data_IF_430350684850
#
_entry.id   IF_430350684850
#
_cell.length_a   1.000
_cell.length_b   1.000
_cell.length_c   1.000
_cell.angle_alpha   90.00
_cell.angle_beta   90.00
_cell.angle_gamma   90.00
#
_symmetry.space_group_name_H-M   'P 1'
#
loop_
_entity.id
_entity.type
_entity.pdbx_description
1 polymer ?
#
# COMPACT_ATOMS: atom_id res chain seq x y z
N UNK A 1 22.74 -11.71 9.52
CA UNK A 1 23.51 -10.88 8.00
C UNK A 1 23.48 -11.82 7.00
N UNK A 2 22.43 -11.34 5.81
CA UNK A 2 21.82 -12.08 4.90
C UNK A 2 22.51 -11.65 3.06
N UNK A 3 22.39 -11.83 2.32
CA UNK A 3 22.93 -11.67 1.14
C UNK A 3 21.74 -10.37 0.25
N UNK A 4 22.02 -9.26 0.05
CA UNK A 4 20.72 -8.58 -0.72
C UNK A 4 19.82 -9.03 -2.04
N UNK A 5 21.17 -9.94 -3.00
CA UNK A 5 20.22 -10.61 -3.94
C UNK A 5 19.79 -11.61 -3.45
N UNK A 6 19.53 -12.60 -2.28
CA UNK A 6 18.86 -13.75 -1.77
C UNK A 6 17.53 -13.18 -1.28
N UNK A 7 17.59 -11.76 -0.61
CA UNK A 7 16.58 -11.56 0.06
C UNK A 7 15.17 -11.37 -1.04
N UNK A 8 16.08 -10.32 -2.30
CA UNK A 8 15.25 -9.90 -3.72
C UNK A 8 14.62 -11.37 -4.02
N UNK A 9 15.43 -11.96 -4.29
CA UNK A 9 15.33 -12.97 -4.93
C UNK A 9 13.86 -14.15 -4.07
N UNK A 10 13.60 -14.38 -3.15
CA UNK A 10 12.89 -14.80 -1.88
C UNK A 10 11.68 -13.30 -2.23
N UNK A 11 11.54 -12.58 -2.32
CA UNK A 11 10.51 -11.43 -2.19
C UNK A 11 9.81 -11.74 -3.63
N UNK A 12 10.72 -11.36 -4.58
CA UNK A 12 9.88 -12.04 -5.89
C UNK A 12 9.76 -12.76 -5.72
N UNK A 13 9.85 -14.06 -5.73
CA UNK A 13 9.30 -15.06 -5.50
C UNK A 13 7.91 -15.53 -4.66
N UNK A 14 8.27 -14.68 -3.60
CA UNK A 14 6.88 -14.62 -2.76
C UNK A 14 5.64 -13.94 -3.32
N UNK A 15 5.77 -12.58 -3.80
CA UNK A 15 5.19 -11.76 -4.10
C UNK A 15 4.85 -11.72 -5.16
N UNK A 16 5.48 -12.56 -6.10
CA UNK A 16 5.51 -13.20 -7.83
C UNK A 16 4.97 -11.57 -8.33
N UNK A 17 6.26 -10.92 -8.17
CA UNK A 17 6.44 -9.94 -9.07
C UNK A 17 6.11 -9.61 -10.04
N UNK A 18 7.21 -10.40 -10.84
CA UNK A 18 6.97 -10.92 -12.40
C UNK A 18 5.67 -11.23 -12.85
N UNK A 19 4.67 -11.18 -12.33
CA UNK A 19 3.61 -11.51 -12.75
C UNK A 19 2.64 -10.22 -12.98
N UNK A 20 2.85 -9.05 -12.48
CA UNK A 20 2.20 -7.92 -12.37
C UNK A 20 2.63 -7.19 -13.25
N UNK A 21 1.99 -6.15 -13.94
CA UNK A 21 2.16 -4.79 -15.01
C UNK A 21 2.31 -3.95 -14.07
N UNK A 22 3.63 -3.55 -13.62
CA UNK A 22 3.61 -2.37 -12.80
C UNK A 22 3.45 -0.90 -13.46
N UNK A 23 3.07 0.37 -12.38
CA UNK A 23 3.38 1.67 -13.37
C UNK A 23 4.81 1.70 -12.70
N UNK A 24 6.20 1.29 -11.44
CA UNK A 24 7.14 1.24 -11.08
C UNK A 24 7.54 -0.30 -11.35
N UNK A 25 8.93 -0.19 -11.71
CA UNK A 25 10.04 -1.50 -11.52
C UNK A 25 10.38 -1.78 -9.94
N UNK A 26 9.31 -3.09 -9.66
CA UNK A 26 9.10 -4.07 -8.60
C UNK A 26 10.82 -4.47 -8.27
N UNK A 27 11.59 -4.98 -6.63
CA UNK A 27 12.48 -5.37 -6.52
C UNK A 27 13.80 -3.81 -6.30
N UNK A 28 14.93 -4.33 -6.90
CA UNK A 28 15.71 -3.49 -6.13
C UNK A 28 15.92 -2.44 -7.46
N UNK A 29 15.76 -1.10 -6.71
CA UNK A 29 15.86 0.11 -7.66
C UNK A 29 17.51 0.82 -7.51
N UNK A 30 18.18 0.56 -6.13
CA UNK A 30 19.23 1.12 -6.04
C UNK A 30 20.28 0.45 -5.16
N UNK A 31 21.32 -0.09 -5.70
CA UNK A 31 22.41 -0.97 -5.64
C UNK A 31 23.51 -0.19 -4.93
N UNK A 32 23.21 -0.47 -3.55
CA UNK A 32 24.10 -0.22 -2.59
C UNK A 32 25.25 -0.99 -1.74
N UNK A 33 25.05 -1.41 -0.45
CA UNK A 33 25.33 -2.93 0.61
C UNK A 33 24.76 -3.92 -0.06
N UNK A 34 25.48 -4.78 -0.50
CA UNK A 34 25.11 -5.95 -0.72
C UNK A 34 25.10 -7.45 0.81
N UNK A 35 25.08 -6.81 1.47
CA UNK A 35 25.30 -7.45 3.10
C UNK A 35 24.56 -6.68 3.72
N UNK A 36 23.21 -7.59 4.28
CA UNK A 36 22.23 -6.75 4.84
C UNK A 36 22.17 -7.42 5.82
N UNK A 37 21.95 -6.48 7.13
CA UNK A 37 21.71 -6.98 8.66
C UNK A 37 20.50 -5.95 8.96
N UNK A 38 20.48 -4.98 8.46
CA UNK A 38 19.21 -3.94 9.02
C UNK A 38 19.08 -3.53 7.52
N UNK A 39 17.16 -3.33 7.72
CA UNK A 39 16.27 -3.12 7.20
C UNK A 39 15.40 -2.11 7.64
N UNK A 40 15.42 -0.66 6.98
CA UNK A 40 14.39 0.07 7.58
C UNK A 40 13.35 0.06 6.78
N UNK A 41 12.10 0.06 6.80
CA UNK A 41 11.03 -0.21 5.98
C UNK A 41 10.21 1.47 5.92
N UNK A 42 9.77 1.74 4.95
CA UNK A 42 8.81 2.50 5.15
C UNK A 42 7.26 2.80 3.61
N UNK A 43 6.84 3.39 4.33
CA UNK A 43 5.66 3.94 2.86
C UNK A 43 6.53 4.27 1.33
N UNK A 44 7.09 5.62 1.59
CA UNK A 44 7.44 6.07 0.35
C UNK A 44 9.01 6.47 0.93
N UNK A 45 9.64 6.00 -0.19
CA UNK A 45 11.01 6.16 -0.08
C UNK A 45 11.56 8.23 -0.35
N UNK A 46 10.84 8.82 0.83
CA UNK A 46 10.73 10.34 1.49
C UNK A 46 12.68 10.54 1.36
N UNK A 47 12.96 12.00 1.47
CA UNK A 47 14.07 12.26 1.88
C UNK A 47 14.15 12.38 3.55
N UNK A 48 12.80 12.38 4.15
CA UNK A 48 13.17 11.89 5.56
C UNK A 48 13.20 10.08 5.86
N UNK A 49 12.53 9.36 5.58
CA UNK A 49 12.89 7.98 5.36
C UNK A 49 14.21 7.77 5.04
N UNK A 50 15.11 8.44 4.31
CA UNK A 50 16.35 8.13 3.98
C UNK A 50 17.28 8.91 4.58
N UNK A 51 16.88 9.96 5.08
CA UNK A 51 17.94 10.45 6.39
C UNK A 51 17.82 9.42 7.93
N UNK A 52 16.48 8.67 8.08
CA UNK A 52 16.10 7.79 9.06
C UNK A 52 16.70 6.42 9.00
N UNK A 53 17.02 6.37 7.75
CA UNK A 53 17.89 4.94 7.41
C UNK A 53 19.12 5.46 7.50
N UNK A 54 20.22 6.33 7.15
CA UNK A 54 21.35 7.23 7.39
C UNK A 54 21.49 6.61 8.73
N UNK A 55 20.49 7.66 9.27
CA UNK A 55 21.00 7.71 11.04
C UNK A 55 21.07 6.18 11.95
N UNK A 56 19.81 5.77 11.56
CA UNK A 56 20.03 3.87 11.92
C UNK A 56 21.07 2.82 11.47
N UNK A 57 22.08 3.42 10.63
CA UNK A 57 23.01 2.47 9.64
C UNK A 57 22.06 1.66 9.31
N UNK A 58 21.15 1.71 8.50
CA UNK A 58 20.07 0.80 7.56
C UNK A 58 20.94 0.34 6.07
N UNK A 59 21.58 -1.15 5.65
CA UNK A 59 21.89 -1.08 4.81
C UNK A 59 21.19 -1.37 3.61
N UNK A 60 19.59 -1.89 4.10
CA UNK A 60 18.18 -1.77 3.08
C UNK A 60 17.08 -0.76 3.54
N UNK A 61 16.67 0.17 2.71
CA UNK A 61 15.28 0.95 2.74
C UNK A 61 14.62 0.07 1.60
N UNK A 62 13.56 -0.64 2.51
CA UNK A 62 12.26 -1.47 1.93
C UNK A 62 11.08 -0.44 1.68
N UNK A 63 10.87 -0.25 0.84
CA UNK A 63 9.45 0.79 0.58
C UNK A 63 8.38 0.16 -0.28
N UNK A 64 7.11 0.82 -0.45
CA UNK A 64 6.25 0.62 -1.02
C UNK A 64 6.43 1.39 -2.57
N UNK A 65 6.39 2.37 -2.01
CA UNK A 65 6.27 3.80 -3.06
C UNK A 65 7.98 4.14 -3.25
N UNK A 66 8.94 3.78 -4.08
CA UNK A 66 9.97 3.79 -4.61
C UNK A 66 10.12 4.85 -5.87
N UNK A 67 10.97 4.73 -6.57
CA UNK A 67 11.17 5.64 -7.73
C UNK A 67 11.27 4.99 -9.28
N UNK A 68 11.50 5.94 -10.67
CA UNK A 68 11.41 5.45 -11.96
C UNK A 68 9.97 4.69 -12.20
N UNK A 69 9.02 5.74 -11.66
CA UNK A 69 7.87 5.64 -12.22
C UNK A 69 7.40 5.78 -13.72
N UNK A 70 6.92 5.13 -14.27
CA UNK A 70 5.99 5.18 -15.32
C UNK A 70 5.86 6.86 -16.50
N UNK A 71 6.40 7.34 -17.01
CA UNK A 71 6.32 8.81 -17.59
C UNK A 71 7.20 9.65 -16.14
N UNK A 72 7.94 9.11 -15.46
CA UNK A 72 8.89 9.91 -15.15
C UNK A 72 10.30 10.72 -16.16
N UNK A 73 10.92 11.70 -15.66
CA UNK A 73 11.84 12.45 -16.83
C UNK A 73 13.15 11.17 -16.45
N UNK A 74 13.76 11.15 -17.68
CA UNK A 74 15.25 9.90 -17.78
C UNK A 74 16.21 10.79 -16.56
N UNK A 75 16.76 12.04 -16.67
CA UNK A 75 17.42 12.62 -16.52
C UNK A 75 17.20 12.31 -14.63
N UNK A 76 18.19 12.17 -13.54
CA UNK A 76 18.56 11.91 -12.39
C UNK A 76 18.57 13.47 -11.91
N UNK A 77 17.85 14.29 -11.76
CA UNK A 77 18.10 15.65 -11.18
C UNK A 77 17.40 16.01 -10.20
N UNK A 78 17.46 17.23 -9.65
CA UNK A 78 16.73 17.94 -8.68
C UNK A 78 16.06 16.89 -7.39
N UNK A 79 15.34 17.12 -7.10
CA UNK A 79 14.53 16.21 -5.44
C UNK A 79 15.04 15.08 -5.69
N UNK A 80 14.54 14.47 -6.89
CA UNK A 80 14.78 12.72 -7.38
C UNK A 80 16.21 12.62 -7.05
N UNK A 81 17.12 13.35 -7.68
CA UNK A 81 18.69 13.24 -7.92
C UNK A 81 19.31 13.28 -6.47
N UNK A 82 18.59 14.35 -5.93
CA UNK A 82 19.06 13.85 -4.24
C UNK A 82 18.97 13.31 -3.54
N UNK A 83 18.01 12.67 -3.55
CA UNK A 83 17.25 11.19 -3.23
C UNK A 83 18.05 9.87 -3.36
N UNK A 84 18.31 10.10 -4.44
CA UNK A 84 19.34 8.87 -5.49
C UNK A 84 20.46 9.16 -4.79
N UNK A 85 21.27 10.24 -4.81
CA UNK A 85 22.44 10.24 -4.44
C UNK A 85 22.84 9.77 -3.03
N UNK A 86 22.09 10.34 -2.22
CA UNK A 86 22.08 10.09 -0.72
C UNK A 86 22.12 8.98 -0.21
N UNK A 87 21.16 8.20 -1.08
CA UNK A 87 21.37 6.40 -0.55
C UNK A 87 22.68 5.96 -1.23
N UNK A 88 22.93 5.92 -2.65
CA UNK A 88 24.53 6.01 -3.14
C UNK A 88 25.50 6.43 -2.11
N UNK A 89 25.48 7.45 -1.95
CA UNK A 89 26.77 7.76 -0.85
C UNK A 89 26.71 8.03 0.77
N UNK A 90 25.94 6.90 0.99
CA UNK A 90 25.51 5.85 2.35
C UNK A 90 25.44 4.41 2.22
N UNK A 91 25.85 4.11 0.92
CA UNK A 91 26.19 2.81 0.28
C UNK A 91 24.42 1.71 1.01
N UNK A 92 23.22 2.38 1.06
CA UNK A 92 22.14 1.99 1.47
C UNK A 92 21.51 1.52 0.13
N UNK A 93 20.92 0.33 -0.02
CA UNK A 93 20.08 -0.49 -1.06
C UNK A 93 18.67 0.07 -1.08
N UNK A 94 18.25 0.23 -2.19
CA UNK A 94 16.57 0.71 -1.93
C UNK A 94 16.16 -0.70 -2.76
N UNK A 95 15.08 -0.93 -2.17
CA UNK A 95 13.91 -2.27 -2.49
C UNK A 95 13.00 -1.87 -2.30
N UNK A 96 11.76 -1.69 -3.54
CA UNK A 96 10.22 -1.34 -3.63
C UNK A 96 9.32 -2.24 -4.13
N UNK A 97 8.10 -2.33 -3.78
CA UNK A 97 7.49 -3.40 -3.97
C UNK A 97 5.60 -2.93 -3.85
N UNK A 98 5.33 -2.45 -4.96
CA UNK A 98 3.62 -1.67 -5.28
C UNK A 98 2.92 -2.94 -5.33
N UNK A 99 2.34 -2.56 -5.97
CA UNK A 99 0.74 -3.71 -6.68
C UNK A 99 1.86 -5.51 -6.37
N UNK A 100 2.26 -5.66 -6.55
CA UNK A 100 2.75 -7.44 -5.94
C UNK A 100 2.53 -7.18 -4.26
N UNK A 101 2.65 -5.84 -4.16
CA UNK A 101 2.62 -5.92 -2.31
C UNK A 101 1.21 -5.59 -2.02
N UNK A 102 0.44 -4.83 -2.54
CA UNK A 102 -1.18 -4.92 -2.22
C UNK A 102 -2.03 -5.69 -2.63
N UNK A 103 -1.51 -6.62 -3.47
CA UNK A 103 -2.37 -7.96 -4.14
C UNK A 103 -1.90 -8.85 -3.02
N UNK A 104 -1.28 -9.22 -2.27
CA UNK A 104 -0.60 -10.46 -1.47
C UNK A 104 -1.49 -10.26 -0.44
N UNK A 105 -1.85 -11.92 -0.45
CA UNK A 105 -2.91 -12.61 0.55
C UNK A 105 -2.47 -12.54 1.35
N UNK A 106 -1.59 -12.73 2.23
CA UNK A 106 -1.39 -12.11 3.79
C UNK A 106 -0.49 -11.78 4.43
N UNK A 107 0.29 -10.66 3.20
CA UNK A 107 1.66 -9.66 3.44
C UNK A 107 0.94 -8.55 2.82
N UNK A 108 -0.25 -8.48 2.40
CA UNK A 108 -0.70 -7.28 1.24
C UNK A 108 -1.14 -5.59 2.02
N UNK A 109 -1.09 -4.96 1.61
CA UNK A 109 -1.91 -3.91 1.91
C UNK A 109 -3.64 -3.97 1.91
N UNK A 110 -4.12 -4.81 1.33
CA UNK A 110 -5.47 -5.19 0.87
C UNK A 110 -6.30 -5.65 1.98
N UNK A 111 -5.48 -7.17 2.29
CA UNK A 111 -5.92 -8.02 3.05
C UNK A 111 -5.40 -7.24 4.42
N UNK A 112 -4.81 -5.98 4.42
CA UNK A 112 -4.71 -5.64 6.21
C UNK A 112 -5.96 -5.02 6.52
N UNK A 113 -6.43 -4.37 5.50
CA UNK A 113 -7.52 -3.79 5.43
C UNK A 113 -8.81 -4.71 6.11
N UNK A 114 -9.28 -5.85 5.12
CA UNK A 114 -10.12 -7.06 5.71
C UNK A 114 -9.80 -7.33 7.38
N UNK A 115 -8.70 -7.65 7.45
CA UNK A 115 -8.71 -7.72 8.90
C UNK A 115 -9.03 -6.90 10.10
N UNK A 116 -8.73 -5.49 9.30
CA UNK A 116 -8.82 -4.63 10.49
C UNK A 116 -10.07 -4.35 10.57
N UNK A 117 -10.63 -4.61 9.61
CA UNK A 117 -12.53 -4.12 9.73
C UNK A 117 -12.81 -5.53 9.66
N UNK A 118 -12.51 -6.82 10.10
CA UNK A 118 -12.97 -7.91 10.30
C UNK A 118 -13.65 -8.28 9.18
N UNK A 119 -13.51 -7.94 7.97
CA UNK A 119 -14.33 -8.47 6.99
C UNK A 119 -14.29 -9.87 6.68
N UNK A 120 -15.30 -10.61 6.14
CA UNK A 120 -15.35 -11.92 5.80
C UNK A 120 -15.56 -12.29 4.54
N UNK A 121 -15.66 -13.32 3.86
CA UNK A 121 -15.83 -13.84 2.38
C UNK A 121 -15.47 -13.08 1.02
N UNK A 122 -14.08 -12.79 1.42
CA UNK A 122 -13.01 -12.09 0.74
C UNK A 122 -13.45 -12.47 -1.03
N UNK A 123 -13.66 -11.37 -1.48
CA UNK A 123 -13.81 -12.05 -3.33
C UNK A 123 -13.23 -10.99 -3.95
N UNK A 124 -12.89 -11.21 -4.92
CA UNK A 124 -11.79 -9.69 -6.10
C UNK A 124 -12.84 -9.18 -6.42
N UNK A 125 -12.44 -7.64 -6.16
CA UNK A 125 -13.18 -6.69 -6.87
C UNK A 125 -13.05 -6.47 -8.34
N UNK A 126 -12.18 -7.10 -8.72
CA UNK A 126 -12.27 -6.89 -10.60
C UNK A 126 -12.16 -8.80 -10.59
N UNK A 127 -13.20 -9.35 -11.07
CA UNK A 127 -13.30 -10.66 -11.74
C UNK A 127 -12.32 -10.57 -13.12
N UNK A 128 -12.30 -9.74 -13.64
CA UNK A 128 -11.83 -9.52 -14.85
C UNK A 128 -9.92 -9.33 -15.34
N UNK A 129 -9.53 -9.63 -14.26
CA UNK A 129 -7.98 -9.04 -13.80
C UNK A 129 -7.58 -10.45 -13.46
N UNK A 130 -6.67 -10.95 -13.88
CA UNK A 130 -5.62 -12.02 -13.42
C UNK A 130 -5.13 -11.96 -12.22
N UNK A 131 -4.71 -10.86 -11.75
CA UNK A 131 -4.19 -10.10 -10.47
C UNK A 131 -4.86 -9.21 -10.15
N UNK A 132 -6.13 -9.24 -9.53
CA UNK A 132 -6.98 -8.37 -8.99
C UNK A 132 -6.05 -8.05 -7.71
N UNK A 133 -6.32 -5.91 -7.71
CA UNK A 133 -5.22 -5.75 -6.31
C UNK A 133 -6.61 -5.28 -5.44
N UNK A 134 -7.45 -4.84 -5.67
CA UNK A 134 -9.00 -4.63 -4.86
C UNK A 134 -9.75 -5.68 -4.09
N UNK A 135 -10.27 -5.59 -3.07
CA UNK A 135 -11.23 -6.62 -2.75
C UNK A 135 -12.55 -6.57 -2.64
N UNK A 136 -13.55 -7.77 -2.29
CA UNK A 136 -15.03 -7.38 -1.61
C UNK A 136 -14.56 -8.10 -0.25
N UNK A 137 -15.42 -7.61 0.89
CA UNK A 137 -15.58 -8.35 2.31
C UNK A 137 -17.40 -7.73 2.63
N UNK A 138 -17.47 -8.97 3.59
CA UNK A 138 -18.71 -8.49 4.15
C UNK A 138 -18.45 -8.36 5.74
N UNK A 139 -19.00 -7.31 6.42
CA UNK A 139 -19.36 -7.24 7.72
C UNK A 139 -20.42 -8.11 8.34
N UNK A 140 -19.87 -8.86 9.15
CA UNK A 140 -20.42 -10.17 9.97
C UNK A 140 -22.28 -9.60 10.60
N UNK A 141 -22.43 -8.36 10.64
CA UNK A 141 -23.65 -7.50 10.89
C UNK A 141 -23.67 -5.81 10.39
N UNK A 142 -24.24 -5.82 9.54
CA UNK A 142 -24.59 -4.19 8.67
C UNK A 142 -24.81 -3.12 10.07
N UNK A 143 -23.82 -2.43 9.03
CA UNK A 143 -23.77 -1.21 10.33
C UNK A 143 -24.22 0.19 9.85
N UNK A 144 -24.86 0.58 10.98
CA UNK A 144 -25.16 2.36 10.16
C UNK A 144 -23.92 2.92 9.36
N UNK A 145 -24.09 3.80 8.56
CA UNK A 145 -23.26 4.56 7.94
C UNK A 145 -22.60 5.63 9.10
N UNK A 146 -23.05 6.23 9.90
CA UNK A 146 -21.95 6.63 10.96
C UNK A 146 -21.08 5.76 11.99
N UNK A 147 -21.67 4.39 12.48
CA UNK A 147 -20.71 3.24 13.02
C UNK A 147 -20.09 3.13 12.16
N UNK A 148 -19.96 2.89 10.85
CA UNK A 148 -19.03 1.92 9.78
C UNK A 148 -17.89 3.31 9.54
N UNK A 149 -18.05 4.29 9.44
CA UNK A 149 -17.35 5.38 9.82
C UNK A 149 -16.27 5.93 10.40
N UNK A 150 -17.00 5.84 11.88
CA UNK A 150 -16.71 5.65 13.04
C UNK A 150 -15.65 4.38 13.14
N UNK A 151 -16.03 3.45 12.74
CA UNK A 151 -14.94 2.08 12.58
C UNK A 151 -13.52 2.00 11.51
N UNK A 152 -13.85 2.93 10.59
CA UNK A 152 -12.71 3.51 9.73
C UNK A 152 -11.89 4.47 10.46
N UNK A 153 -12.31 5.70 10.95
CA UNK A 153 -11.88 6.44 11.62
C UNK A 153 -10.50 5.79 12.80
N UNK A 154 -11.75 4.68 13.52
CA UNK A 154 -10.47 3.84 14.28
C UNK A 154 -9.81 2.97 14.41
N UNK A 155 -9.68 2.68 12.68
CA UNK A 155 -9.30 1.63 12.43
C UNK A 155 -7.95 2.29 11.63
N UNK A 156 -8.14 3.22 11.00
CA UNK A 156 -6.85 4.11 10.65
C UNK A 156 -6.09 4.68 10.56
N UNK A 157 -6.67 5.70 12.35
CA UNK A 157 -6.10 6.87 12.84
C UNK A 157 -6.22 7.39 11.69
N UNK A 158 -7.02 7.66 11.16
CA UNK A 158 -7.45 8.89 10.55
C UNK A 158 -8.67 9.22 10.11
N UNK A 159 -8.59 10.97 9.38
CA UNK A 159 -9.77 11.74 9.34
C UNK A 159 -10.70 11.29 8.07
N UNK A 160 -11.17 10.48 7.68
CA UNK A 160 -12.17 9.82 7.20
C UNK A 160 -13.23 10.86 6.02
N UNK A 161 -12.67 11.17 5.15
CA UNK A 161 -13.43 11.62 4.13
C UNK A 161 -14.84 10.78 3.81
N UNK A 162 -15.85 11.33 3.67
CA UNK A 162 -17.16 10.62 3.37
C UNK A 162 -18.00 10.97 2.22
N UNK A 163 -18.49 10.38 1.15
CA UNK A 163 -19.15 10.94 0.44
C UNK A 163 -20.44 9.72 0.67
N UNK A 164 -21.84 11.00 0.80
CA UNK A 164 -22.89 9.85 1.25
C UNK A 164 -23.56 9.57 -0.35
N UNK A 165 -24.38 8.12 -0.08
CA UNK A 165 -24.83 7.81 -0.76
C UNK A 165 -26.33 7.53 -0.64
N UNK A 166 -27.32 6.74 -0.82
CA UNK A 166 -28.68 6.45 -0.05
C UNK A 166 -29.01 5.65 0.59
N UNK A 167 -28.03 4.36 0.61
CA UNK A 167 -28.05 3.46 1.57
C UNK A 167 -28.07 3.45 2.83
N UNK A 168 -29.01 2.69 3.52
CA UNK A 168 -28.83 3.45 5.27
C UNK A 168 -27.69 2.23 6.25
N UNK A 169 -27.53 1.33 5.95
CA UNK A 169 -27.01 0.80 6.26
C UNK A 169 -25.36 -0.24 5.32
N UNK A 170 -24.60 -0.79 5.60
CA UNK A 170 -23.39 -0.93 5.14
C UNK A 170 -22.99 -2.52 5.47
N UNK A 171 -22.66 -3.12 4.68
CA UNK A 171 -22.73 -4.91 5.09
C UNK A 171 -21.85 -5.24 3.86
N UNK A 172 -21.62 -5.11 2.28
CA UNK A 172 -21.24 -5.65 1.42
C UNK A 172 -19.93 -4.13 1.07
N UNK A 173 -18.29 -4.33 1.62
CA UNK A 173 -17.60 -3.34 1.26
C UNK A 173 -16.94 -3.64 0.52
N UNK A 174 -16.71 -3.10 -0.83
CA UNK A 174 -15.48 -2.92 -1.83
C UNK A 174 -14.61 -2.13 -1.42
N UNK A 175 -13.21 -2.38 -1.34
CA UNK A 175 -12.03 -2.10 -1.25
C UNK A 175 -10.76 -2.18 -2.03
N UNK A 176 -10.07 -1.09 -2.22
CA UNK A 176 -8.66 -0.67 -2.15
C UNK A 176 -7.75 -0.08 -1.97
N UNK A 177 -6.42 0.28 -1.31
CA UNK A 177 -5.87 1.13 -0.98
C UNK A 177 -5.13 2.07 -1.67
N UNK A 178 -4.90 3.06 -1.34
CA UNK A 178 -4.04 3.84 -1.73
C UNK A 178 -4.97 5.00 -3.06
N UNK A 179 -4.38 5.47 -4.50
CA UNK A 179 -5.20 6.23 -5.23
C UNK A 179 -5.73 5.30 -6.73
N UNK A 180 -6.71 4.05 -5.58
CA UNK A 180 -7.60 3.70 -6.46
C UNK A 180 -8.97 4.29 -6.17
N UNK A 181 -9.46 5.41 -6.21
CA UNK A 181 -10.90 6.54 -6.11
C UNK A 181 -12.03 5.59 -7.46
N UNK A 182 -10.97 5.37 -8.45
CA UNK A 182 -12.11 4.75 -9.92
C UNK A 182 -12.26 3.71 -9.60
N UNK A 183 -11.77 3.01 -8.89
CA UNK A 183 -12.40 1.41 -9.11
C UNK A 183 -14.09 1.30 -7.99
N UNK A 184 -14.35 2.50 -7.81
CA UNK A 184 -16.14 3.06 -7.36
C UNK A 184 -16.78 2.29 -8.44
N UNK A 185 -16.66 2.17 -9.46
CA UNK A 185 -17.59 1.93 -10.42
C UNK A 185 -17.65 0.10 -10.48
N UNK A 186 -16.20 -0.36 -9.85
CA UNK A 186 -16.34 -1.73 -10.20
C UNK A 186 -17.23 -2.43 -8.54
N UNK A 187 -16.97 -1.13 -7.63
CA UNK A 187 -17.51 -1.82 -6.46
C UNK A 187 -19.56 -1.64 -6.98
N UNK A 188 -19.77 -0.44 -7.68
CA UNK A 188 -20.98 -0.96 -7.95
C UNK A 188 -21.50 -1.82 -8.57
N UNK A 189 -20.72 -2.59 -9.66
CA UNK A 189 -21.02 -3.45 -10.35
C UNK A 189 -21.21 -4.58 -9.67
N UNK A 190 -20.73 -4.88 -8.11
CA UNK A 190 -20.76 -5.97 -7.71
C UNK A 190 -21.57 -5.88 -6.58
N UNK A 191 -22.15 -4.70 -6.77
CA UNK A 191 -23.47 -4.12 -5.69
C UNK A 191 -23.11 -3.90 -4.30
N UNK A 192 -21.72 -3.33 -4.37
CA UNK A 192 -21.37 -3.22 -2.88
C UNK A 192 -22.63 -1.99 -2.42
N UNK A 193 -22.28 -1.83 -1.12
CA UNK A 193 -22.82 -1.25 0.04
C UNK A 193 -21.97 0.82 0.04
N UNK A 194 -20.67 -0.01 0.23
CA UNK A 194 -19.87 1.34 0.24
C UNK A 194 -18.43 0.59 -0.53
N UNK A 195 -17.40 2.08 -0.48
CA UNK A 195 -16.20 1.33 -1.32
C UNK A 195 -15.39 2.14 -0.51
N UNK A 196 -13.70 1.60 -0.08
CA UNK A 196 -12.86 2.50 0.42
C UNK A 196 -11.77 2.25 -0.31
N UNK A 197 -10.97 3.55 -0.41
CA UNK A 197 -9.72 3.36 -0.85
C UNK A 197 -8.73 4.58 -0.19
N UNK A 198 -7.87 5.29 -0.21
CA UNK A 198 -7.09 5.67 0.27
C UNK A 198 -7.17 7.60 -0.11
N UNK A 199 -7.45 7.73 -1.16
CA UNK A 199 -7.71 8.56 -1.76
C UNK A 199 -8.78 8.97 -2.43
N UNK A 200 -9.44 10.26 -2.78
CA UNK A 200 -10.25 11.06 -3.44
C UNK A 200 -10.59 11.82 -4.38
N UNK A 201 -11.01 12.38 -5.53
CA UNK A 201 -10.83 12.94 -6.84
C UNK A 201 -12.63 13.90 -6.56
N UNK A 202 -12.73 14.88 -7.19
CA UNK A 202 -13.71 15.81 -7.48
C UNK A 202 -15.20 15.01 -7.66
N UNK A 203 -14.58 14.27 -9.15
CA UNK A 203 -15.67 13.27 -9.75
C UNK A 203 -15.82 12.69 -9.09
N UNK A 204 -15.27 11.78 -7.96
CA UNK A 204 -15.80 10.55 -7.16
C UNK A 204 -17.23 11.56 -5.72
N UNK A 205 -17.57 12.41 -6.16
CA UNK A 205 -18.39 13.02 -5.58
C UNK A 205 -19.70 12.87 -5.95
N UNK A 206 -19.59 12.99 -7.43
CA UNK A 206 -20.71 12.51 -8.31
C UNK A 206 -21.11 11.14 -8.43
N UNK A 207 -19.75 10.21 -8.91
CA UNK A 207 -20.39 9.07 -9.17
C UNK A 207 -20.72 7.69 -7.48
N UNK A 208 -20.14 8.54 -6.12
CA UNK A 208 -20.87 7.65 -5.12
C UNK A 208 -22.01 8.17 -5.12
N UNK A 209 -22.51 8.97 -5.61
CA UNK A 209 -24.17 9.70 -5.69
C UNK A 209 -24.84 8.43 -6.38
N UNK A 210 -24.17 9.13 -8.05
CA UNK A 210 -24.87 8.77 -8.84
C UNK A 210 -25.00 6.61 -9.18
N UNK A 211 -23.95 6.27 -8.71
CA UNK A 211 -23.47 4.93 -8.59
C UNK A 211 -24.46 4.30 -7.54
N UNK A 212 -25.01 4.88 -6.30
CA UNK A 212 -25.79 4.82 -5.26
C UNK A 212 -24.52 3.67 -3.75
N UNK A 213 -23.35 4.07 -4.28
CA UNK A 213 -22.05 3.55 -3.50
C UNK A 213 -21.65 4.47 -2.75
N UNK A 214 -21.52 4.61 -1.20
CA UNK A 214 -20.99 5.23 -0.09
C UNK A 214 -19.51 5.13 -0.36
N UNK A 215 -18.95 6.15 -0.11
CA UNK A 215 -17.27 6.39 -0.86
C UNK A 215 -16.80 7.03 0.26
N UNK A 216 -15.72 5.82 1.46
CA UNK A 216 -14.55 6.17 2.33
C UNK A 216 -13.36 6.57 1.93
N UNK A 217 -12.54 8.18 1.56
CA UNK A 217 -11.21 8.28 1.36
C UNK A 217 -10.81 7.72 2.44
N UNK A 218 -9.60 6.80 3.52
CA UNK A 218 -9.10 6.35 4.47
C UNK A 218 -7.59 7.14 4.48
N UNK A 219 -7.04 7.64 3.55
CA UNK A 219 -5.62 8.28 3.49
C UNK A 219 -5.01 7.03 2.51
N UNK A 220 -4.12 7.83 1.87
CA UNK A 220 -3.44 7.19 1.01
C UNK A 220 -1.78 6.36 1.88
N UNK A 221 -1.51 7.09 2.41
CA UNK A 221 -0.11 6.20 3.17
C UNK A 221 -0.86 5.66 4.47
N UNK A 222 -2.15 6.01 4.68
CA UNK A 222 -2.62 5.11 6.18
C UNK A 222 -3.24 3.47 5.92
N UNK A 223 -3.40 3.51 4.18
CA UNK A 223 -4.23 2.66 3.93
C UNK A 223 -2.73 1.45 3.83
N UNK A 224 -1.46 2.21 3.21
CA UNK A 224 -0.61 1.41 3.07
C UNK A 224 0.38 1.22 3.57
N UNK A 225 0.38 1.68 5.02
CA UNK A 225 1.60 1.38 6.04
C UNK A 225 2.03 -0.22 6.09
N UNK A 226 0.83 -1.03 6.31
CA UNK A 226 0.34 -2.32 6.60
C UNK A 226 2.14 -3.48 5.92
N UNK A 227 1.32 -3.62 4.48
CA UNK A 227 2.73 -4.34 3.82
C UNK A 227 3.74 -4.04 4.00
N UNK A 228 4.38 -3.15 3.79
CA UNK A 228 5.76 -2.89 3.98
C UNK A 228 6.49 -3.58 5.64
N UNK A 229 5.31 -3.14 6.13
CA UNK A 229 6.00 -3.86 7.63
C UNK A 229 5.92 -5.46 7.48
N UNK A 230 4.65 -6.08 7.37
CA UNK A 230 4.79 -7.39 7.34
C UNK A 230 5.29 -7.90 6.39
N UNK A 231 6.15 -7.32 4.85
CA UNK A 231 6.70 -7.98 4.61
C UNK A 231 8.51 -7.37 5.20
N UNK A 232 8.78 -6.98 5.38
CA UNK A 232 10.19 -6.53 6.73
C UNK A 232 9.76 -7.63 7.51
N UNK A 233 9.15 -7.45 8.24
CA UNK A 233 8.69 -8.89 9.02
C UNK A 233 8.83 -10.22 8.68
N UNK A 234 8.94 -10.32 7.48
CA UNK A 234 8.41 -11.73 7.21
C UNK A 234 10.22 -11.86 6.80
N UNK A 235 10.81 -10.84 5.82
CA UNK A 235 12.41 -11.01 5.57
C UNK A 235 13.04 -11.36 7.11
N UNK A 236 12.81 -10.46 8.09
CA UNK A 236 13.52 -11.15 8.91
C UNK A 236 13.61 -11.97 9.72
N UNK A 237 12.55 -13.07 9.63
CA UNK A 237 12.10 -14.09 9.77
C UNK A 237 13.05 -15.20 9.25
N UNK A 238 13.08 -14.80 7.55
CA UNK A 238 13.70 -15.92 6.80
C UNK A 238 15.06 -15.45 6.92
N UNK A 239 16.08 -14.44 7.37
CA UNK A 239 17.13 -14.28 6.93
C UNK A 239 17.99 -14.02 8.19
N UNK A 240 17.18 -13.66 9.49
CA UNK A 240 17.68 -13.51 10.57
C UNK A 240 18.41 -12.05 10.60
N UNK A 241 17.72 -11.03 10.17
CA UNK A 241 17.79 -10.01 9.80
C UNK A 241 17.10 -8.77 10.84
N UNK A 242 18.19 -7.77 11.42
CA UNK A 242 17.14 -6.39 12.15
C UNK A 242 15.96 -5.75 10.71
N UNK A 243 14.91 -5.34 11.43
CA UNK A 243 14.13 -4.26 10.74
C UNK A 243 13.31 -3.80 11.61
N UNK A 244 13.31 -2.71 11.50
CA UNK A 244 12.37 -1.39 11.78
C UNK A 244 11.34 -0.65 10.75
N UNK A 245 10.79 -0.34 11.56
CA UNK A 245 9.15 0.82 10.24
C UNK A 245 9.23 2.08 10.73
N UNK A 246 9.77 2.60 9.42
CA UNK A 246 9.33 4.26 10.13
C UNK A 246 8.41 5.12 9.48
N UNK A 247 7.49 5.47 10.39
CA UNK A 247 6.38 5.94 10.63
C UNK A 247 6.50 7.38 10.10
N UNK A 248 6.09 8.25 8.99
CA UNK A 248 5.55 9.69 8.24
C UNK A 248 4.60 10.00 8.37
N UNK A 249 4.37 11.32 9.37
CA UNK A 249 3.18 11.62 9.49
C UNK A 249 2.21 12.30 8.19
N UNK A 250 2.19 11.43 7.20
CA UNK A 250 1.47 12.04 6.17
C UNK A 250 0.00 12.25 6.28
N UNK A 251 -0.59 13.56 5.81
CA UNK A 251 -1.91 13.94 5.93
C UNK A 251 -2.84 13.22 5.02
N UNK A 252 -2.33 12.36 3.71
CA UNK A 252 -2.50 11.99 2.38
C UNK A 252 -2.93 10.76 2.89
#
# INVERSE_FOLDING_TARGET
MANLHEIIQWCDQTLKAAEFKDYAPNGLQIEGSTEVKRILCAVTASEDAIDAAIAQNADLLLVHHGYFWKGEPYPITGMRGNRIKKLIQNNISLVAYHLPLDAHPSLGNNIAIAEKLNLQNLEPLDLTEKHPIGNIGYLEQALSVDDFKAKLQNSFDFKVIHLPAEKKTIQKVGFCTGGAQDFIAKAALQNCDAYISGEVSERTFYEAKELGVHYFACGHHATERYGVQRLAQAISQQFTVESEYFELNNPI
#
